data_IF_318212025203
#
_entry.id   IF_318212025203
#
_cell.length_a   1.000
_cell.length_b   1.000
_cell.length_c   1.000
_cell.angle_alpha   90.00
_cell.angle_beta   90.00
_cell.angle_gamma   90.00
#
_symmetry.space_group_name_H-M   'P 1'
#
loop_
_entity.id
_entity.type
_entity.pdbx_description
1 polymer ?
#
# COMPACT_ATOMS: atom_id res chain seq x y z
N UNK A 1 -91.49 44.93 -68.27
CA UNK A 1 -91.95 43.36 -68.03
C UNK A 1 -91.12 42.67 -69.89
N UNK A 2 -90.76 41.57 -69.75
CA UNK A 2 -90.33 40.40 -68.25
C UNK A 2 -89.17 40.00 -68.60
N UNK A 3 -88.51 38.89 -68.29
CA UNK A 3 -88.60 38.21 -67.25
C UNK A 3 -87.04 37.67 -66.48
N UNK A 4 -86.98 37.50 -65.43
CA UNK A 4 -86.80 36.31 -64.25
C UNK A 4 -85.00 35.28 -65.13
N UNK A 5 -83.98 35.33 -64.64
CA UNK A 5 -84.00 34.06 -63.96
C UNK A 5 -82.13 34.42 -62.93
N UNK A 6 -82.42 33.43 -62.00
CA UNK A 6 -81.02 33.67 -61.17
C UNK A 6 -79.74 32.80 -61.24
N UNK A 7 -78.64 32.40 -61.75
CA UNK A 7 -77.75 31.30 -61.65
C UNK A 7 -77.12 31.58 -59.98
N UNK A 8 -76.13 30.19 -59.78
CA UNK A 8 -76.01 30.01 -58.82
C UNK A 8 -74.48 30.50 -58.29
N UNK A 9 -74.27 30.17 -56.97
CA UNK A 9 -73.10 30.39 -56.73
C UNK A 9 -72.30 28.83 -56.87
N UNK A 10 -71.26 28.72 -57.49
CA UNK A 10 -70.47 27.62 -57.58
C UNK A 10 -69.22 27.71 -56.39
N UNK A 11 -68.77 26.50 -55.45
CA UNK A 11 -67.84 26.57 -54.84
C UNK A 11 -66.56 27.04 -55.41
N UNK A 12 -65.62 28.21 -54.67
CA UNK A 12 -64.37 28.31 -55.31
C UNK A 12 -63.28 27.39 -54.61
N UNK A 13 -62.94 26.60 -54.94
CA UNK A 13 -62.18 25.36 -54.66
C UNK A 13 -61.08 25.87 -54.93
N UNK A 14 -60.51 26.19 -54.05
CA UNK A 14 -58.83 26.26 -53.15
C UNK A 14 -58.01 25.22 -53.57
N UNK A 15 -56.94 25.31 -54.47
CA UNK A 15 -56.16 24.16 -54.82
C UNK A 15 -54.76 23.90 -53.86
N UNK A 16 -55.38 23.16 -52.96
CA UNK A 16 -54.63 22.39 -51.81
C UNK A 16 -53.88 21.22 -52.77
N UNK A 17 -52.70 22.35 -53.04
CA UNK A 17 -51.52 21.52 -54.02
C UNK A 17 -51.23 20.38 -52.99
N UNK A 18 -51.05 19.28 -53.33
CA UNK A 18 -51.04 18.24 -52.31
C UNK A 18 -49.26 18.38 -51.81
N UNK A 19 -49.08 18.25 -50.39
CA UNK A 19 -47.80 18.61 -49.93
C UNK A 19 -46.92 16.96 -50.11
N UNK A 20 -46.48 17.70 -50.94
CA UNK A 20 -45.67 16.53 -51.71
C UNK A 20 -45.26 15.83 -51.31
N UNK A 21 -45.22 14.03 -51.94
CA UNK A 21 -44.47 12.84 -51.17
C UNK A 21 -43.17 12.99 -50.80
N UNK A 22 -42.07 13.85 -50.88
CA UNK A 22 -41.12 14.26 -50.69
C UNK A 22 -41.56 14.82 -49.07
N UNK A 23 -42.51 15.33 -49.08
CA UNK A 23 -41.93 15.97 -47.72
C UNK A 23 -42.99 15.00 -46.56
N UNK A 24 -43.35 14.02 -47.25
CA UNK A 24 -43.87 13.13 -45.92
C UNK A 24 -42.43 12.39 -46.56
N UNK A 25 -41.98 11.96 -47.35
CA UNK A 25 -40.90 10.65 -47.18
C UNK A 25 -39.87 11.51 -45.97
N UNK A 26 -39.30 12.67 -46.66
CA UNK A 26 -38.11 13.72 -45.47
C UNK A 26 -38.76 13.51 -44.12
N UNK A 27 -40.30 13.67 -43.75
CA UNK A 27 -40.58 13.60 -42.29
C UNK A 27 -40.83 12.11 -41.96
N UNK A 28 -41.09 10.89 -42.40
CA UNK A 28 -40.87 9.56 -42.20
C UNK A 28 -39.63 9.36 -41.66
N UNK A 29 -37.98 9.65 -42.71
CA UNK A 29 -37.15 9.68 -42.52
C UNK A 29 -36.20 10.19 -40.85
N UNK A 30 -36.89 11.73 -40.91
CA UNK A 30 -36.46 12.27 -39.71
C UNK A 30 -37.46 11.27 -38.72
N UNK A 31 -38.58 11.25 -39.04
CA UNK A 31 -39.07 10.33 -37.56
C UNK A 31 -38.40 9.08 -37.31
N UNK A 32 -37.90 8.27 -38.52
CA UNK A 32 -37.03 6.97 -38.28
C UNK A 32 -35.88 7.46 -37.73
N UNK A 33 -35.21 8.49 -37.81
CA UNK A 33 -34.00 8.88 -37.51
C UNK A 33 -33.94 9.20 -36.10
N UNK A 34 -35.28 10.09 -35.57
CA UNK A 34 -35.60 10.59 -33.95
C UNK A 34 -35.53 9.19 -33.26
N UNK A 35 -36.34 7.98 -33.75
CA UNK A 35 -36.87 6.86 -33.25
C UNK A 35 -35.64 6.07 -32.86
N UNK A 36 -34.43 5.70 -33.95
CA UNK A 36 -33.43 5.42 -33.92
C UNK A 36 -32.37 6.11 -32.78
N UNK A 37 -32.21 7.41 -32.48
CA UNK A 37 -31.63 8.06 -31.67
C UNK A 37 -32.22 7.73 -30.58
N UNK A 38 -33.62 7.65 -30.03
CA UNK A 38 -34.64 7.92 -29.04
C UNK A 38 -33.78 5.95 -28.26
N UNK A 39 -34.00 5.10 -28.91
CA UNK A 39 -33.80 4.12 -28.44
C UNK A 39 -32.31 3.57 -29.06
N UNK A 40 -31.54 4.15 -29.66
CA UNK A 40 -29.91 4.34 -28.67
C UNK A 40 -29.60 4.98 -27.23
N UNK A 41 -30.67 6.20 -27.21
CA UNK A 41 -30.97 6.55 -25.80
C UNK A 41 -31.29 5.89 -24.81
N UNK A 42 -32.05 4.91 -24.69
CA UNK A 42 -32.90 4.42 -24.14
C UNK A 42 -31.92 3.10 -23.61
N UNK A 43 -31.28 2.71 -25.22
CA UNK A 43 -30.50 1.33 -24.55
C UNK A 43 -29.27 1.79 -23.42
N UNK A 44 -28.61 2.85 -23.97
CA UNK A 44 -27.61 3.02 -22.71
C UNK A 44 -27.99 3.80 -21.57
N UNK A 45 -29.51 4.19 -21.38
CA UNK A 45 -30.15 4.99 -19.85
C UNK A 45 -30.64 3.73 -19.52
N UNK A 46 -30.60 2.61 -19.83
CA UNK A 46 -31.69 1.76 -19.41
C UNK A 46 -31.25 0.48 -18.92
N UNK A 47 -30.35 -0.10 -20.74
CA UNK A 47 -29.92 -1.47 -20.54
C UNK A 47 -28.49 -1.43 -20.47
N UNK A 48 -27.71 -0.56 -20.26
CA UNK A 48 -26.16 0.32 -20.59
C UNK A 48 -25.91 0.96 -18.79
N UNK A 49 -27.22 1.35 -18.45
CA UNK A 49 -26.66 2.64 -17.31
C UNK A 49 -25.87 1.99 -16.24
N UNK A 50 -26.67 0.55 -15.34
CA UNK A 50 -25.60 -0.06 -14.37
C UNK A 50 -24.70 -0.55 -14.90
N UNK A 51 -23.61 -0.98 -15.66
CA UNK A 51 -22.23 -0.67 -15.82
C UNK A 51 -21.97 0.14 -15.87
N UNK A 52 -22.84 1.66 -16.72
CA UNK A 52 -21.81 2.93 -16.93
C UNK A 52 -21.80 3.71 -16.07
N UNK A 53 -23.16 3.19 -14.73
CA UNK A 53 -22.79 4.16 -13.44
C UNK A 53 -22.32 3.55 -12.43
N UNK A 54 -21.24 2.06 -12.59
CA UNK A 54 -20.91 1.45 -11.62
C UNK A 54 -19.36 1.81 -12.27
N UNK A 55 -19.14 2.11 -13.75
CA UNK A 55 -17.71 2.43 -14.31
C UNK A 55 -16.52 3.15 -13.48
N UNK A 56 -15.15 2.33 -13.94
CA UNK A 56 -14.26 2.84 -12.79
C UNK A 56 -13.85 4.48 -13.14
N UNK A 57 -13.84 5.11 -14.23
CA UNK A 57 -13.90 6.20 -15.05
C UNK A 57 -15.30 7.16 -14.77
N UNK A 58 -16.05 7.15 -14.20
CA UNK A 58 -17.09 7.74 -14.07
C UNK A 58 -16.81 8.70 -13.21
N UNK A 59 -16.94 10.02 -13.02
CA UNK A 59 -16.80 10.90 -11.91
C UNK A 59 -17.44 10.75 -11.10
N UNK A 60 -18.30 10.43 -11.18
CA UNK A 60 -19.17 10.04 -9.88
C UNK A 60 -18.75 9.16 -8.88
N UNK A 61 -18.68 7.73 -9.38
CA UNK A 61 -17.55 7.09 -8.79
C UNK A 61 -16.39 7.38 -8.16
N UNK A 62 -15.48 8.01 -8.94
CA UNK A 62 -14.47 8.14 -8.59
C UNK A 62 -14.56 9.29 -7.52
N UNK A 63 -15.58 10.53 -7.38
CA UNK A 63 -15.71 11.19 -6.64
C UNK A 63 -16.51 11.03 -5.00
N UNK A 64 -17.67 9.68 -5.32
CA UNK A 64 -17.96 8.89 -4.11
C UNK A 64 -16.64 8.32 -3.58
N UNK A 65 -15.92 7.54 -4.06
CA UNK A 65 -14.59 7.05 -4.22
C UNK A 65 -13.72 8.20 -2.87
N UNK A 66 -13.41 8.97 -3.49
CA UNK A 66 -13.11 10.10 -2.87
C UNK A 66 -13.50 10.05 -1.89
N UNK A 67 -14.91 10.51 -1.60
CA UNK A 67 -15.50 10.54 -0.02
C UNK A 67 -15.79 9.40 0.40
N UNK A 68 -15.31 8.47 0.09
CA UNK A 68 -15.40 6.90 1.25
C UNK A 68 -14.23 7.11 2.45
N UNK A 69 -13.92 7.49 3.94
CA UNK A 69 -13.12 7.25 4.50
C UNK A 69 -12.46 6.03 4.60
N UNK A 70 -10.97 6.05 4.79
CA UNK A 70 -10.18 4.79 4.62
C UNK A 70 -10.69 3.82 6.26
N UNK A 71 -10.79 2.92 6.22
CA UNK A 71 -10.91 1.54 7.83
C UNK A 71 -9.30 2.24 8.77
N UNK A 72 -9.91 2.68 9.88
CA UNK A 72 -9.12 2.63 11.31
C UNK A 72 -7.68 1.65 11.12
N UNK A 73 -6.72 2.02 11.38
CA UNK A 73 -5.89 1.36 11.56
C UNK A 73 -5.32 1.61 13.11
N UNK A 74 -5.27 -0.05 13.96
CA UNK A 74 -4.97 0.30 15.91
C UNK A 74 -4.11 -0.57 16.31
N UNK A 75 -3.34 -0.59 16.93
CA UNK A 75 -2.65 -1.43 17.36
C UNK A 75 -2.93 -2.41 18.21
N UNK A 76 -1.85 -3.43 18.90
CA UNK A 76 -2.86 -5.01 19.67
C UNK A 76 -3.84 -4.49 20.77
N UNK A 77 -3.92 -3.25 21.40
CA UNK A 77 -4.02 -3.02 23.02
C UNK A 77 -5.48 -2.43 22.08
N UNK A 78 -6.03 -2.00 20.67
CA UNK A 78 -6.94 -0.90 19.94
C UNK A 78 -7.04 0.36 20.41
N UNK A 79 -5.18 0.89 20.47
CA UNK A 79 -5.11 2.29 20.39
C UNK A 79 -5.16 2.62 18.98
N UNK A 80 -6.02 3.83 18.29
CA UNK A 80 -5.80 4.28 16.93
C UNK A 80 -4.41 4.63 16.54
N UNK A 81 -4.03 4.20 16.08
CA UNK A 81 -2.46 4.58 14.66
C UNK A 81 -2.83 5.43 13.65
N UNK A 82 -3.80 4.97 12.79
CA UNK A 82 -4.24 5.80 11.52
C UNK A 82 -6.02 6.19 11.70
N UNK A 83 -6.34 7.24 11.35
CA UNK A 83 -7.55 7.76 11.03
C UNK A 83 -8.28 9.09 10.02
N UNK A 84 -8.86 9.37 9.87
CA UNK A 84 -9.53 10.00 8.98
C UNK A 84 -9.85 11.69 9.17
N UNK A 85 -9.64 12.40 8.52
CA UNK A 85 -10.07 14.11 8.93
C UNK A 85 -10.75 14.26 7.43
N UNK A 86 -11.29 15.37 7.67
CA UNK A 86 -11.67 16.13 6.21
C UNK A 86 -10.94 17.74 6.16
N UNK A 87 -10.58 18.06 4.43
CA UNK A 87 -10.31 19.03 4.40
C UNK A 87 -10.97 19.78 4.25
N UNK A 88 -10.62 21.75 3.64
CA UNK A 88 -11.29 22.62 3.72
C UNK A 88 -12.50 22.46 2.56
N UNK A 89 -12.25 21.40 1.81
CA UNK A 89 -13.42 20.97 0.48
C UNK A 89 -14.50 20.26 1.02
N UNK A 90 -14.29 19.37 2.22
CA UNK A 90 -14.86 18.75 2.83
C UNK A 90 -14.45 17.07 2.28
N UNK A 91 -13.39 16.61 1.92
CA UNK A 91 -12.51 15.64 1.14
C UNK A 91 -11.89 15.26 2.03
N UNK A 92 -12.19 14.14 2.81
CA UNK A 92 -11.50 12.67 3.74
C UNK A 92 -9.75 12.85 3.35
N UNK A 93 -8.88 13.08 4.20
CA UNK A 93 -7.55 12.75 4.43
C UNK A 93 -7.02 12.01 5.48
N UNK A 94 -5.82 11.08 4.78
CA UNK A 94 -5.34 10.18 6.67
C UNK A 94 -4.95 11.33 7.62
N UNK A 95 -4.68 10.45 8.68
CA UNK A 95 -3.89 11.57 10.00
C UNK A 95 -3.46 10.41 10.84
N UNK A 96 -1.90 10.24 10.97
CA UNK A 96 -1.37 9.41 11.95
C UNK A 96 -1.28 9.93 13.29
N UNK A 97 -1.47 9.09 13.93
CA UNK A 97 -1.59 9.79 15.88
C UNK A 97 0.12 9.86 16.10
N UNK A 98 1.03 9.16 15.88
CA UNK A 98 2.51 8.75 16.18
C UNK A 98 3.19 9.06 15.05
N UNK A 99 4.70 9.43 14.99
CA UNK A 99 5.52 9.15 13.86
C UNK A 99 6.37 8.14 14.01
N UNK A 100 6.47 7.35 15.41
CA UNK A 100 7.14 6.14 15.78
C UNK A 100 6.38 5.37 14.78
N UNK A 101 5.10 4.82 14.15
CA UNK A 101 4.76 4.20 13.33
C UNK A 101 4.64 4.96 12.13
N UNK A 102 5.33 5.56 11.83
CA UNK A 102 5.26 5.99 10.29
C UNK A 102 6.08 5.14 9.25
N UNK A 103 7.37 4.73 9.47
CA UNK A 103 7.74 3.69 8.94
C UNK A 103 7.39 2.11 8.52
N UNK A 104 6.34 2.09 9.39
CA UNK A 104 5.31 0.46 9.21
C UNK A 104 4.22 0.82 8.76
N UNK A 105 3.65 1.76 9.00
CA UNK A 105 2.06 2.31 8.59
C UNK A 105 2.13 2.60 6.99
N UNK A 106 3.29 3.33 6.30
CA UNK A 106 3.44 4.98 6.19
C UNK A 106 2.69 5.72 5.60
N UNK A 107 1.93 5.97 4.41
CA UNK A 107 1.19 7.00 4.04
C UNK A 107 0.29 6.71 3.02
N UNK A 108 -1.04 7.59 2.96
CA UNK A 108 -1.53 7.27 1.82
C UNK A 108 -2.32 9.10 1.34
N UNK A 109 -1.52 9.44 0.33
CA UNK A 109 -1.70 10.50 -0.17
C UNK A 109 -2.20 10.34 -1.34
N UNK A 110 -3.73 11.63 -1.96
CA UNK A 110 -4.33 12.09 -3.00
C UNK A 110 -2.90 12.23 -4.41
N UNK A 111 -2.16 13.18 -3.75
CA UNK A 111 -0.97 13.48 -4.49
C UNK A 111 0.38 12.29 -4.79
N UNK A 112 0.79 11.33 -3.78
CA UNK A 112 2.03 10.71 -3.66
C UNK A 112 1.53 9.22 -3.77
N UNK A 113 0.46 8.70 -4.17
CA UNK A 113 0.22 7.56 -3.84
C UNK A 113 0.04 6.80 -1.71
N UNK A 114 0.10 5.47 -1.72
CA UNK A 114 0.42 4.98 -0.87
C UNK A 114 1.82 3.76 -0.58
N UNK A 115 1.97 4.11 0.87
CA UNK A 115 3.50 3.58 0.82
C UNK A 115 2.66 2.53 2.59
N UNK A 116 3.66 1.65 2.64
CA UNK A 116 3.76 0.52 4.12
C UNK A 116 2.29 -0.17 4.43
N UNK A 117 1.90 -0.35 5.37
CA UNK A 117 0.41 -1.22 5.23
C UNK A 117 -0.44 -0.43 4.82
N UNK A 118 -0.66 0.97 4.64
CA UNK A 118 -2.29 0.96 3.48
C UNK A 118 -2.11 1.15 2.36
N UNK A 119 -0.41 0.72 1.75
CA UNK A 119 -0.57 0.15 0.16
C UNK A 119 -0.43 -1.01 0.54
N UNK A 120 -0.13 -2.04 1.22
CA UNK A 120 -0.47 -3.77 1.21
C UNK A 120 -1.87 -3.80 1.63
N UNK A 121 -2.41 -3.17 2.72
CA UNK A 121 -3.61 -3.36 2.83
C UNK A 121 -4.94 -2.48 1.99
N UNK A 122 -4.86 -1.70 1.25
CA UNK A 122 -5.33 -0.91 0.63
C UNK A 122 -6.78 -0.73 0.16
N UNK A 123 -6.84 -2.33 -0.21
CA UNK A 123 -8.74 -2.54 -0.83
C UNK A 123 -9.38 -3.26 0.76
N UNK A 124 -8.58 -3.58 1.76
CA UNK A 124 -9.30 -3.92 2.99
C UNK A 124 -9.82 -2.24 3.61
N UNK A 125 -8.83 -1.27 3.40
CA UNK A 125 -8.57 0.00 4.22
C UNK A 125 -10.29 0.61 3.52
N UNK A 126 -10.12 0.61 1.68
CA UNK A 126 -11.01 1.48 1.10
C UNK A 126 -12.43 0.42 1.25
N UNK A 127 -12.48 -0.99 1.55
CA UNK A 127 -13.57 -1.30 1.64
C UNK A 127 -13.89 -2.01 0.19
N UNK A 128 -12.81 -1.72 -0.87
CA UNK A 128 -13.40 -2.62 -2.22
C UNK A 128 -12.68 -4.55 -2.09
N UNK A 129 -13.67 -4.71 -1.45
CA UNK A 129 -13.39 -5.96 -1.36
C UNK A 129 -13.77 -7.13 -2.37
N UNK A 130 -12.80 -7.55 -3.23
CA UNK A 130 -13.23 -8.16 -4.03
C UNK A 130 -12.79 -9.88 -4.16
N UNK A 131 -13.60 -10.12 -4.13
CA UNK A 131 -13.42 -12.15 -5.06
C UNK A 131 -14.95 -12.64 -5.35
N UNK A 132 -16.20 -11.83 -5.50
CA UNK A 132 -17.25 -13.01 -5.54
C UNK A 132 -18.38 -11.57 -6.99
N UNK A 133 -18.05 -12.25 -7.83
CA UNK A 133 -19.42 -11.47 -9.04
C UNK A 133 -20.86 -11.54 -8.86
N UNK A 134 -20.90 -12.69 -7.85
CA UNK A 134 -22.91 -12.47 -7.27
C UNK A 134 -22.89 -11.65 -6.58
N UNK A 135 -22.21 -11.91 -5.76
CA UNK A 135 -21.96 -10.55 -4.34
C UNK A 135 -22.11 -8.87 -4.89
N UNK A 136 -21.55 -8.83 -6.01
CA UNK A 136 -21.80 -7.55 -7.10
C UNK A 136 -23.03 -7.36 -7.17
N UNK A 137 -24.07 -8.38 -8.08
CA UNK A 137 -25.26 -7.68 -8.32
C UNK A 137 -26.12 -7.88 -6.99
N UNK A 138 -26.02 -8.68 -5.51
CA UNK A 138 -26.97 -8.18 -4.40
C UNK A 138 -26.77 -7.22 -3.94
N UNK A 139 -25.41 -6.41 -3.89
CA UNK A 139 -24.75 -4.98 -3.32
C UNK A 139 -25.22 -4.35 -3.97
N UNK A 140 -25.91 -4.05 -5.33
CA UNK A 140 -26.38 -3.03 -6.24
C UNK A 140 -27.30 -2.33 -5.39
N UNK A 141 -28.03 -3.25 -4.70
CA UNK A 141 -29.77 -2.32 -3.93
C UNK A 141 -29.30 -2.03 -2.58
N UNK A 142 -27.78 -2.00 -2.39
CA UNK A 142 -27.52 -1.47 -0.63
C UNK A 142 -26.76 0.13 -1.02
N UNK A 143 -27.17 0.62 0.10
CA UNK A 143 -27.30 2.20 0.10
C UNK A 143 -25.68 2.55 0.21
N UNK A 144 -24.73 1.86 0.76
CA UNK A 144 -23.45 2.28 0.54
C UNK A 144 -22.42 0.91 0.34
N UNK A 145 -21.57 1.16 -1.18
CA UNK A 145 -20.74 -0.21 -1.39
C UNK A 145 -19.41 0.09 -0.99
N UNK A 146 -19.25 1.10 -0.40
CA UNK A 146 -17.55 0.74 0.53
C UNK A 146 -17.83 0.05 1.89
N UNK A 147 -17.19 -0.43 2.24
CA UNK A 147 -17.26 -1.53 3.80
C UNK A 147 -16.05 -1.20 4.52
N UNK A 148 -15.17 -0.21 4.67
CA UNK A 148 -13.79 0.07 4.85
C UNK A 148 -13.44 -0.63 6.10
N UNK A 149 -12.18 -2.05 6.42
CA UNK A 149 -12.36 -2.74 7.32
C UNK A 149 -11.45 -1.70 8.31
N UNK A 150 -11.38 -1.71 9.53
CA UNK A 150 -10.59 -1.79 10.28
C UNK A 150 -9.14 -3.00 10.48
N UNK A 151 -8.02 -2.47 10.59
CA UNK A 151 -7.02 -2.98 10.18
C UNK A 151 -6.34 -3.52 11.82
N UNK A 152 -6.34 -4.28 12.47
CA UNK A 152 -5.79 -4.33 13.89
C UNK A 152 -4.18 -4.87 13.85
N UNK A 153 -3.54 -4.53 14.02
CA UNK A 153 -1.96 -5.13 14.42
C UNK A 153 -1.20 -5.95 15.51
N UNK A 154 -0.28 -6.88 15.78
CA UNK A 154 0.31 -7.18 16.50
C UNK A 154 0.80 -6.29 17.38
N UNK A 155 1.30 -5.29 16.66
CA UNK A 155 2.39 -4.47 17.28
C UNK A 155 2.10 -3.65 18.96
N UNK A 156 2.58 -3.47 19.81
CA UNK A 156 2.57 -2.45 21.01
C UNK A 156 3.02 -1.39 20.44
N UNK A 157 2.02 0.06 20.55
CA UNK A 157 2.46 1.31 20.80
C UNK A 157 3.35 1.61 21.43
N UNK A 158 3.31 1.10 22.72
CA UNK A 158 4.20 1.90 24.15
C UNK A 158 5.68 0.97 23.60
N UNK A 159 5.68 -0.11 22.97
CA UNK A 159 7.25 -1.00 22.42
C UNK A 159 7.98 -0.61 21.18
N UNK A 160 6.89 0.12 20.60
CA UNK A 160 7.45 0.61 19.15
C UNK A 160 8.30 1.73 19.62
N UNK A 161 7.32 3.53 20.31
CA UNK A 161 7.81 4.05 21.34
C UNK A 161 9.41 4.31 22.10
N UNK A 162 9.45 3.39 22.49
CA UNK A 162 10.55 2.42 23.12
C UNK A 162 11.44 2.13 22.66
N UNK A 163 11.29 0.96 21.44
CA UNK A 163 12.73 1.31 20.17
C UNK A 163 13.00 2.43 19.58
N UNK A 164 11.91 3.18 19.12
CA UNK A 164 12.56 4.47 18.67
C UNK A 164 13.10 5.70 19.27
N UNK A 165 12.62 5.81 20.57
CA UNK A 165 13.31 6.41 21.51
C UNK A 165 15.24 5.89 22.02
N UNK A 166 15.00 4.49 22.18
CA UNK A 166 16.16 3.77 22.15
C UNK A 166 16.93 4.13 21.02
N UNK A 167 16.34 3.97 19.96
CA UNK A 167 17.15 4.54 18.81
C UNK A 167 17.64 6.10 18.47
N UNK A 168 17.46 6.69 18.83
CA UNK A 168 17.48 8.31 19.60
C UNK A 168 17.67 8.86 17.53
N UNK A 169 19.12 9.16 17.66
CA UNK A 169 19.05 9.91 16.48
C UNK A 169 20.01 9.12 15.20
N UNK A 170 20.20 7.93 15.56
CA UNK A 170 21.10 6.74 15.04
C UNK A 170 19.78 6.62 13.36
N UNK A 171 20.57 5.76 12.41
CA UNK A 171 20.05 5.36 11.35
C UNK A 171 19.77 4.18 11.52
N UNK A 172 18.70 3.53 12.22
CA UNK A 172 18.64 2.27 12.59
C UNK A 172 17.60 1.67 12.61
N UNK A 173 17.22 0.12 12.96
CA UNK A 173 15.85 -0.56 13.31
C UNK A 173 16.24 -1.59 14.23
N UNK A 174 14.93 -1.26 14.84
CA UNK A 174 14.69 -2.65 15.80
C UNK A 174 13.43 -3.63 15.61
N UNK A 175 13.66 -4.64 15.47
CA UNK A 175 12.55 -5.42 15.59
C UNK A 175 12.39 -6.26 16.77
N UNK A 176 10.74 -6.68 17.38
CA UNK A 176 10.94 -7.56 18.29
C UNK A 176 9.74 -8.41 17.47
N UNK A 177 9.74 -9.64 18.26
CA UNK A 177 9.31 -10.89 17.77
C UNK A 177 8.22 -11.98 18.83
N UNK A 178 7.58 -12.05 18.76
CA UNK A 178 7.00 -13.28 19.95
C UNK A 178 7.49 -15.01 19.06
N UNK A 179 8.34 -15.12 19.49
CA UNK A 179 8.95 -16.33 19.15
C UNK A 179 8.26 -17.67 18.45
N UNK A 180 7.36 -17.74 19.99
CA UNK A 180 6.43 -18.53 19.84
C UNK A 180 4.83 -18.71 19.02
N UNK A 181 4.57 -17.51 18.57
CA UNK A 181 3.74 -17.22 17.75
C UNK A 181 3.75 -16.46 16.42
N UNK A 182 5.28 -16.10 16.27
CA UNK A 182 5.47 -15.29 14.83
C UNK A 182 4.73 -13.86 15.33
N UNK A 183 4.31 -13.18 16.26
CA UNK A 183 3.74 -11.99 16.42
C UNK A 183 5.17 -11.04 16.19
N UNK A 184 4.49 -9.86 15.12
CA UNK A 184 5.37 -8.46 15.49
C UNK A 184 5.20 -7.42 16.23
N UNK A 185 5.89 -7.54 17.32
CA UNK A 185 5.22 -6.65 18.60
C UNK A 185 6.15 -5.31 18.62
N UNK A 186 7.00 -4.97 17.74
CA UNK A 186 7.82 -3.52 16.90
C UNK A 186 8.66 -3.77 16.01
N UNK A 187 8.07 -2.71 14.92
CA UNK A 187 9.28 -2.83 13.80
C UNK A 187 9.72 -1.21 13.61
N UNK A 188 10.71 -0.97 14.81
CA UNK A 188 11.19 0.31 14.34
C UNK A 188 11.94 0.91 13.51
N UNK A 189 11.83 1.80 13.21
CA UNK A 189 13.10 2.39 12.16
C UNK A 189 13.25 3.95 12.43
N UNK A 190 14.38 4.38 12.45
CA UNK A 190 15.08 5.43 12.57
C UNK A 190 15.63 6.70 11.19
N UNK A 191 15.60 7.80 11.23
CA UNK A 191 15.08 8.61 11.20
C UNK A 191 13.25 8.90 11.20
N UNK A 192 12.46 8.48 11.55
CA UNK A 192 10.99 9.11 11.20
C UNK A 192 10.51 9.90 10.69
N UNK A 193 9.48 10.18 10.23
CA UNK A 193 9.01 11.30 9.47
C UNK A 193 7.27 11.40 10.13
N UNK A 194 6.43 12.46 9.83
CA UNK A 194 5.38 13.07 10.00
C UNK A 194 4.72 12.29 8.57
N UNK A 195 4.10 11.28 8.77
CA UNK A 195 2.43 10.64 7.30
C UNK A 195 1.86 11.29 7.11
N UNK A 196 1.21 12.41 8.28
CA UNK A 196 0.04 12.98 8.30
C UNK A 196 0.49 14.24 7.41
N UNK A 197 1.75 14.69 7.48
CA UNK A 197 1.99 15.87 6.42
C UNK A 197 1.84 15.54 5.39
N UNK A 198 2.43 14.36 4.90
CA UNK A 198 2.84 13.53 3.29
C UNK A 198 0.82 13.81 2.74
N UNK A 199 0.07 13.42 4.33
CA UNK A 199 -1.50 13.07 3.27
C UNK A 199 -2.14 14.16 3.52
N UNK A 200 -1.75 14.92 3.76
CA UNK A 200 -2.63 16.04 4.05
C UNK A 200 -2.29 17.46 3.11
N UNK A 201 -3.10 17.78 2.03
CA UNK A 201 -2.83 18.33 0.83
C UNK A 201 -2.35 19.40 1.03
N UNK A 202 -2.58 20.57 1.61
CA UNK A 202 -1.69 21.65 2.20
C UNK A 202 -0.46 21.58 2.71
N UNK A 203 0.16 20.17 2.93
CA UNK A 203 1.78 20.43 3.15
C UNK A 203 1.97 19.28 2.24
N UNK A 204 1.43 18.46 1.64
CA UNK A 204 2.07 16.97 0.88
C UNK A 204 3.17 17.41 0.45
N UNK A 205 3.21 18.40 -0.55
CA UNK A 205 4.46 18.40 -1.53
C UNK A 205 5.25 19.06 -1.37
N UNK A 206 5.54 20.24 0.13
CA UNK A 206 6.64 20.26 0.76
C UNK A 206 7.24 19.46 1.22
N UNK A 207 7.19 18.91 1.79
CA UNK A 207 6.98 17.00 3.11
C UNK A 207 7.68 16.37 2.31
N UNK A 208 6.77 15.83 1.83
CA UNK A 208 7.07 14.99 0.70
C UNK A 208 8.56 15.04 -0.45
N UNK A 209 8.95 15.55 -0.73
CA UNK A 209 10.12 16.55 -1.44
C UNK A 209 10.95 16.87 -0.17
N UNK A 210 10.69 17.59 0.68
CA UNK A 210 11.85 17.48 1.78
C UNK A 210 12.54 16.29 2.13
N UNK A 211 11.44 15.29 2.29
CA UNK A 211 12.16 13.65 2.84
C UNK A 211 12.85 12.89 1.87
N UNK A 212 12.08 13.15 0.29
CA UNK A 212 12.43 12.63 -0.61
C UNK A 212 14.08 13.00 -0.96
N UNK A 213 14.29 14.01 -0.79
CA UNK A 213 16.06 14.89 -0.46
C UNK A 213 16.60 14.67 0.50
N UNK A 214 16.11 14.17 1.63
CA UNK A 214 17.05 14.12 2.84
C UNK A 214 18.03 12.86 2.79
N UNK A 215 19.91 13.26 3.10
CA UNK A 215 20.58 12.44 2.81
C UNK A 215 20.39 11.48 4.63
N UNK A 216 19.41 11.41 5.47
CA UNK A 216 19.34 10.75 6.22
C UNK A 216 18.28 9.68 6.02
N UNK A 217 17.48 9.86 4.94
CA UNK A 217 16.60 8.71 4.41
C UNK A 217 16.06 7.87 5.22
N UNK A 218 14.71 9.18 5.90
CA UNK A 218 13.28 8.93 6.88
C UNK A 218 12.83 7.93 6.22
N UNK A 219 12.14 8.20 4.50
CA UNK A 219 11.41 7.37 3.76
C UNK A 219 11.81 5.33 3.75
N UNK A 220 13.11 5.67 3.55
CA UNK A 220 13.26 4.09 4.12
C UNK A 220 13.18 3.07 5.37
N UNK A 221 12.11 2.15 5.15
CA UNK A 221 11.83 1.22 6.56
C UNK A 221 12.92 0.45 6.85
N UNK A 222 14.30 0.46 7.42
CA UNK A 222 15.31 0.27 7.34
C UNK A 222 15.28 -1.32 7.46
N UNK A 223 13.98 -2.11 8.97
CA UNK A 223 14.19 -2.97 8.87
C UNK A 223 13.52 -4.06 7.95
N UNK A 224 13.27 -3.69 7.03
CA UNK A 224 12.37 -4.63 5.66
C UNK A 224 12.79 -4.32 4.44
N UNK A 225 13.50 -2.92 4.22
CA UNK A 225 14.13 -2.78 2.90
C UNK A 225 15.58 -2.39 3.06
N UNK A 226 16.07 -2.20 4.17
CA UNK A 226 17.38 -1.85 4.29
C UNK A 226 18.26 -2.92 4.06
N UNK A 227 19.63 -3.57 3.62
CA UNK A 227 20.60 -4.10 2.74
C UNK A 227 21.47 -3.84 4.12
N UNK A 228 22.44 -4.94 4.79
CA UNK A 228 23.37 -4.36 5.66
C UNK A 228 24.07 -6.04 5.31
N UNK A 229 25.59 -5.87 5.88
CA UNK A 229 26.17 -6.66 6.32
C UNK A 229 25.98 -7.29 7.66
N UNK A 230 25.50 -9.09 7.74
CA UNK A 230 25.26 -9.13 8.95
C UNK A 230 26.17 -9.29 10.03
N UNK A 231 27.42 -9.32 9.57
CA UNK A 231 28.28 -9.71 10.32
C UNK A 231 28.69 -10.83 11.43
N UNK A 232 28.71 -10.75 12.60
CA UNK A 232 29.13 -12.08 13.33
C UNK A 232 27.67 -12.64 13.77
N UNK A 233 26.49 -12.11 13.93
CA UNK A 233 25.21 -12.95 13.38
C UNK A 233 25.13 -13.60 12.28
N UNK A 234 25.39 -13.72 11.39
CA UNK A 234 25.82 -14.74 10.46
C UNK A 234 26.32 -16.16 11.04
N UNK A 235 27.54 -16.32 12.19
CA UNK A 235 28.04 -17.31 12.24
C UNK A 235 27.08 -18.24 12.88
N UNK A 236 26.03 -18.19 13.67
CA UNK A 236 24.83 -18.55 14.22
C UNK A 236 24.13 -19.70 13.03
N UNK A 237 24.44 -18.83 11.77
CA UNK A 237 23.95 -19.99 10.25
C UNK A 237 24.75 -21.05 9.81
N UNK A 238 26.19 -20.21 10.20
CA UNK A 238 27.69 -21.35 9.87
C UNK A 238 27.71 -22.19 10.69
N UNK A 239 27.62 -22.12 11.85
CA UNK A 239 27.67 -23.34 12.85
C UNK A 239 26.65 -24.22 12.80
N UNK A 240 25.03 -23.96 12.33
CA UNK A 240 24.03 -24.63 12.32
C UNK A 240 24.09 -25.58 11.09
N UNK A 241 25.08 -25.12 9.86
CA UNK A 241 25.46 -26.08 8.60
C UNK A 241 26.83 -26.81 8.96
N UNK A 242 27.80 -26.43 10.08
CA UNK A 242 29.24 -27.24 10.80
C UNK A 242 28.60 -28.44 11.36
N UNK A 243 27.42 -28.04 12.52
CA UNK A 243 26.97 -29.50 13.13
C UNK A 243 26.22 -30.32 12.14
N UNK A 244 25.18 -29.40 11.29
CA UNK A 244 24.00 -30.35 10.54
C UNK A 244 24.73 -31.47 9.60
N UNK A 245 26.17 -30.98 9.12
CA UNK A 245 26.94 -31.49 8.10
C UNK A 245 27.69 -32.69 8.92
N UNK A 246 27.93 -32.62 9.90
CA UNK A 246 28.85 -33.52 10.63
C UNK A 246 30.69 -32.77 10.71
N UNK A 247 30.50 -31.75 9.99
CA UNK A 247 31.81 -30.73 9.72
C UNK A 247 32.43 -30.86 10.86
N UNK A 248 31.47 -30.42 12.50
CA UNK A 248 31.50 -29.85 13.81
C UNK A 248 31.60 -30.42 14.52
N UNK A 249 31.83 -30.84 15.48
CA UNK A 249 31.05 -31.17 17.10
C UNK A 249 30.97 -30.00 18.19
N UNK A 250 30.17 -30.13 19.08
CA UNK A 250 30.39 -29.19 20.13
C UNK A 250 31.50 -28.81 20.76
N UNK A 251 32.26 -30.46 20.62
CA UNK A 251 33.88 -30.52 21.51
C UNK A 251 34.80 -29.77 20.62
N UNK A 252 34.62 -29.42 19.07
CA UNK A 252 35.37 -29.61 18.52
C UNK A 252 36.52 -28.24 18.54
N UNK A 253 37.57 -28.48 18.73
CA UNK A 253 38.66 -27.36 18.50
C UNK A 253 39.84 -27.39 17.70
N UNK A 254 39.97 -26.04 17.59
CA UNK A 254 41.64 -26.32 16.63
C UNK A 254 42.79 -25.34 16.74
N UNK A 255 44.01 -26.85 17.35
CA UNK A 255 45.19 -26.12 17.97
C UNK A 255 45.68 -24.94 17.12
N UNK A 256 45.63 -24.99 15.72
CA UNK A 256 45.94 -23.77 15.39
C UNK A 256 45.46 -21.98 15.56
N UNK A 257 44.08 -22.11 16.23
CA UNK A 257 43.65 -20.94 16.50
C UNK A 257 43.83 -19.95 17.43
N UNK A 258 44.58 -20.53 18.38
CA UNK A 258 44.87 -19.39 19.50
C UNK A 258 46.94 -18.70 19.12
N UNK A 259 47.09 -19.50 17.65
CA UNK A 259 48.02 -18.78 16.79
C UNK A 259 47.64 -17.95 15.85
N UNK A 260 46.80 -18.16 15.38
CA UNK A 260 46.09 -17.74 14.30
C UNK A 260 45.08 -16.29 14.09
N UNK A 261 44.75 -16.56 15.93
CA UNK A 261 44.10 -15.25 16.18
C UNK A 261 45.20 -14.16 16.39
N UNK A 262 46.13 -14.50 16.67
CA UNK A 262 47.16 -13.10 16.81
C UNK A 262 48.45 -12.56 15.19
N UNK A 263 48.06 -13.77 14.52
CA UNK A 263 48.77 -13.82 13.76
C UNK A 263 48.13 -13.65 12.17
N UNK A 264 46.76 -13.91 12.44
CA UNK A 264 45.52 -13.82 10.92
C UNK A 264 45.91 -15.15 9.97
N UNK A 265 45.25 -15.90 9.89
CA UNK A 265 44.53 -16.57 9.20
C UNK A 265 44.55 -16.42 7.50
N UNK A 266 45.23 -17.28 7.23
CA UNK A 266 45.54 -17.03 5.68
C UNK A 266 44.52 -18.18 5.04
N UNK A 267 43.00 -17.95 4.12
CA UNK A 267 42.44 -18.40 3.57
C UNK A 267 42.26 -18.03 1.86
N UNK A 268 42.37 -18.51 0.55
CA UNK A 268 42.56 -18.17 -0.40
C UNK A 268 42.92 -16.98 -0.77
N UNK A 269 44.18 -16.82 -0.31
CA UNK A 269 44.59 -15.30 -0.48
C UNK A 269 44.58 -14.18 0.22
N UNK A 270 43.40 -14.46 1.15
CA UNK A 270 42.98 -13.37 2.07
C UNK A 270 43.21 -13.68 3.41
N UNK A 271 43.78 -12.85 4.40
CA UNK A 271 43.87 -12.62 5.75
C UNK A 271 42.72 -12.52 6.59
N UNK A 272 42.32 -13.42 7.26
CA UNK A 272 41.09 -12.87 8.03
C UNK A 272 42.13 -13.00 9.87
N UNK A 273 41.59 -11.79 10.33
CA UNK A 273 42.16 -11.48 11.63
C UNK A 273 40.92 -11.74 12.82
N UNK A 274 41.22 -11.52 14.04
CA UNK A 274 40.47 -11.84 15.50
C UNK A 274 41.08 -10.19 16.45
N UNK A 275 39.56 -10.06 17.11
CA UNK A 275 40.05 -8.91 17.79
C UNK A 275 40.47 -9.67 19.65
N UNK A 276 39.56 -10.86 19.88
CA UNK A 276 39.48 -11.06 20.70
C UNK A 276 40.97 -12.30 21.61
N UNK A 277 42.01 -11.79 20.93
CA UNK A 277 43.45 -12.61 21.64
C UNK A 277 43.15 -12.44 23.13
N UNK A 278 43.41 -11.27 23.14
CA UNK A 278 43.55 -10.98 25.08
C UNK A 278 42.90 -11.39 26.01
N UNK A 279 41.50 -11.90 25.36
CA UNK A 279 40.34 -12.88 26.44
C UNK A 279 40.65 -14.34 25.97
N UNK A 280 41.09 -15.07 25.35
CA UNK A 280 41.55 -16.31 24.65
C UNK A 280 43.09 -16.79 24.87
N UNK A 281 43.73 -15.86 25.14
CA UNK A 281 45.24 -16.20 25.58
C UNK A 281 46.03 -16.75 24.65
N UNK A 282 45.95 -18.34 24.93
CA UNK A 282 47.02 -19.42 24.35
C UNK A 282 45.90 -20.52 24.32
N UNK A 283 44.47 -20.37 24.56
CA UNK A 283 43.34 -21.92 24.78
C UNK A 283 42.76 -22.35 23.17
N UNK A 284 42.88 -23.02 22.94
CA UNK A 284 42.37 -23.83 21.91
C UNK A 284 40.44 -23.78 22.02
N UNK A 285 39.78 -22.89 21.54
CA UNK A 285 38.28 -22.84 21.57
C UNK A 285 37.69 -23.93 21.32
N UNK A 286 36.59 -24.62 21.61
CA UNK A 286 35.79 -25.66 21.59
C UNK A 286 34.86 -24.36 20.72
N UNK A 287 33.49 -25.08 20.21
CA UNK A 287 32.53 -24.23 19.78
C UNK A 287 31.55 -23.39 20.89
N UNK A 288 31.26 -23.35 21.84
CA UNK A 288 30.23 -22.74 22.53
C UNK A 288 31.20 -21.31 23.28
N UNK A 289 32.86 -21.69 23.42
CA UNK A 289 33.41 -20.78 23.49
C UNK A 289 34.37 -19.90 22.67
N UNK A 290 34.05 -20.42 21.11
CA UNK A 290 34.51 -19.46 20.12
C UNK A 290 33.04 -18.85 19.66
N UNK A 291 31.49 -19.17 19.96
CA UNK A 291 30.52 -18.54 19.80
C UNK A 291 30.62 -17.74 20.81
N UNK A 292 30.86 -17.37 22.21
CA UNK A 292 30.86 -16.51 23.73
C UNK A 292 31.65 -15.64 23.01
N UNK A 293 32.37 -16.05 22.95
CA UNK A 293 33.52 -14.69 22.26
C UNK A 293 33.69 -14.17 20.72
N UNK A 294 32.55 -14.81 19.61
CA UNK A 294 32.85 -13.98 18.77
C UNK A 294 33.98 -14.20 17.97
N UNK A 295 34.72 -15.84 17.94
CA UNK A 295 36.04 -15.61 17.50
C UNK A 295 35.74 -16.13 15.95
N UNK A 296 36.12 -15.08 15.03
CA UNK A 296 36.61 -14.71 13.95
C UNK A 296 36.85 -16.54 13.27
N UNK A 297 38.49 -16.88 13.74
CA UNK A 297 39.55 -17.48 13.16
C UNK A 297 38.62 -18.84 13.75
N UNK A 298 38.07 -19.42 14.64
CA UNK A 298 37.55 -20.48 14.75
C UNK A 298 36.41 -20.94 13.60
N UNK A 299 35.98 -19.73 13.08
CA UNK A 299 35.06 -19.92 12.23
C UNK A 299 34.95 -19.95 10.65
N UNK A 300 36.61 -19.88 10.91
CA UNK A 300 37.06 -19.66 9.26
C UNK A 300 37.65 -20.89 8.89
N UNK A 301 37.96 -22.14 10.37
CA UNK A 301 38.55 -23.21 10.27
C UNK A 301 37.55 -24.16 9.85
N UNK A 302 36.02 -24.03 10.04
CA UNK A 302 34.89 -24.74 10.44
C UNK A 302 34.83 -25.22 8.72
#
# INVERSE_FOLDING_TARGET
MTESTARPIGPGGRSRHPVGPNIARVGIALSVAFGALAAGAGYWQVVRSAPLSAAPDNPAVVAAQRQAPRGRIVDRDGTVLADNKKDSNGEPYRVYRDSAMSPVIGYASRQFGTAGLERTYDAQLVGAIRPDPVSDMLKKFETDPYDPQQLKLSISLPLQRAAVRALGNDRGAVVMLDPRTGEVLTLASTPTYDASAIANPDTSEKTFNQLRTNATQPLLPRATQGRYVPGSIFKIITALAGLDSGAITPDTTYPQQPKAEKDGLVVSGFRIHDGHHPETGSKALDFYEATEVSCNIWYALT
#
